data_IF_945802732905
#
_entry.id   IF_945802732905
#
_cell.length_a   1.000
_cell.length_b   1.000
_cell.length_c   1.000
_cell.angle_alpha   90.00
_cell.angle_beta   90.00
_cell.angle_gamma   90.00
#
_symmetry.space_group_name_H-M   'P 1'
#
loop_
_entity.id
_entity.type
_entity.pdbx_description
1 polymer ?
#
# COMPACT_ATOMS: atom_id res chain seq x y z
N UNK A 1 -56.87 81.69 5.70
CA UNK A 1 -55.28 81.21 4.88
C UNK A 1 -55.36 79.64 5.23
N UNK A 2 -55.20 79.02 4.33
CA UNK A 2 -54.46 77.46 3.79
C UNK A 2 -53.85 76.78 5.07
N UNK A 3 -54.05 75.77 5.32
CA UNK A 3 -54.24 74.37 4.40
C UNK A 3 -54.56 73.26 5.00
N UNK A 4 -55.32 72.06 4.23
CA UNK A 4 -55.48 70.80 3.75
C UNK A 4 -55.63 69.57 5.03
N UNK A 5 -56.85 69.21 5.53
CA UNK A 5 -57.18 67.73 4.14
C UNK A 5 -56.09 66.63 4.98
N UNK A 6 -56.19 65.44 6.03
CA UNK A 6 -57.61 64.56 5.64
C UNK A 6 -57.06 63.13 5.95
N UNK A 7 -57.85 62.15 6.58
CA UNK A 7 -57.93 61.38 6.75
C UNK A 7 -56.78 60.17 7.24
N UNK A 8 -56.83 59.13 8.39
CA UNK A 8 -57.76 57.84 8.48
C UNK A 8 -56.80 57.08 8.20
N UNK A 9 -56.11 56.58 9.88
CA UNK A 9 -57.24 54.87 10.09
C UNK A 9 -57.56 53.84 9.03
N UNK A 10 -56.63 52.65 9.45
CA UNK A 10 -57.19 51.30 9.64
C UNK A 10 -55.69 50.31 9.50
N UNK A 11 -55.68 49.43 10.82
CA UNK A 11 -55.27 48.03 10.70
C UNK A 11 -54.38 47.46 10.00
N UNK A 12 -53.56 46.70 11.02
CA UNK A 12 -52.78 45.32 10.65
C UNK A 12 -52.30 45.15 11.98
N UNK A 13 -52.95 43.64 12.10
CA UNK A 13 -52.53 42.82 13.59
C UNK A 13 -51.42 42.00 12.46
N UNK A 14 -50.62 41.19 13.29
CA UNK A 14 -50.21 39.88 13.27
C UNK A 14 -49.19 39.65 13.94
N UNK A 15 -49.30 38.62 14.41
CA UNK A 15 -48.43 37.53 15.35
C UNK A 15 -47.39 37.57 15.60
N UNK A 16 -46.40 37.88 16.53
CA UNK A 16 -44.91 37.15 16.93
C UNK A 16 -45.51 35.34 16.93
N UNK A 17 -45.44 34.77 16.07
CA UNK A 17 -45.55 33.40 15.71
C UNK A 17 -44.01 32.76 15.72
N UNK A 18 -43.72 31.58 16.95
CA UNK A 18 -42.86 31.16 17.19
C UNK A 18 -42.63 30.01 15.95
N UNK A 19 -41.51 30.02 15.01
CA UNK A 19 -41.45 29.02 13.74
C UNK A 19 -40.55 28.34 15.11
N UNK A 20 -39.72 27.47 15.86
CA UNK A 20 -39.75 26.25 16.17
C UNK A 20 -39.72 25.38 15.02
N UNK A 21 -38.47 25.37 14.10
CA UNK A 21 -38.10 24.76 12.73
C UNK A 21 -37.33 23.51 13.26
N UNK A 22 -37.96 22.37 14.05
CA UNK A 22 -36.85 20.98 14.26
C UNK A 22 -37.18 20.80 12.38
N UNK A 23 -35.38 20.29 12.19
CA UNK A 23 -34.82 19.70 10.88
C UNK A 23 -33.66 19.64 11.86
N UNK A 24 -33.71 17.81 12.59
CA UNK A 24 -32.30 17.33 12.57
C UNK A 24 -32.68 16.37 11.60
N UNK A 25 -32.26 16.41 10.17
CA UNK A 25 -31.76 15.01 9.37
C UNK A 25 -31.31 15.83 8.15
N UNK A 26 -29.86 16.27 8.51
CA UNK A 26 -28.59 15.81 7.57
C UNK A 26 -28.28 14.24 6.96
N UNK A 27 -29.47 13.69 6.69
CA UNK A 27 -28.78 13.28 5.54
C UNK A 27 -29.05 13.16 4.24
N UNK A 28 -28.37 14.14 3.99
CA UNK A 28 -27.81 14.13 2.90
C UNK A 28 -26.86 12.76 2.02
N UNK A 29 -27.80 13.08 1.59
CA UNK A 29 -27.91 11.80 0.09
C UNK A 29 -27.32 12.45 -1.19
N UNK A 30 -26.61 12.91 -1.53
CA UNK A 30 -26.22 12.83 -2.83
C UNK A 30 -26.80 12.66 -3.91
N UNK A 31 -27.67 13.38 -4.76
CA UNK A 31 -28.80 12.58 -5.67
C UNK A 31 -27.40 11.88 -6.93
N UNK A 32 -27.17 11.49 -7.42
CA UNK A 32 -26.58 10.95 -8.17
C UNK A 32 -26.29 11.77 -9.46
N UNK A 33 -25.31 12.50 -9.50
CA UNK A 33 -25.54 13.46 -10.69
C UNK A 33 -25.60 12.31 -11.89
N UNK A 34 -26.98 12.49 -12.81
CA UNK A 34 -26.71 12.18 -13.92
C UNK A 34 -26.03 12.42 -14.96
N UNK A 35 -24.99 13.06 -15.11
CA UNK A 35 -24.19 13.67 -15.99
C UNK A 35 -22.48 12.64 -15.14
N UNK A 36 -22.66 12.18 -13.88
CA UNK A 36 -21.08 11.38 -14.17
C UNK A 36 -21.12 10.51 -14.32
N UNK A 37 -19.84 10.60 -15.31
CA UNK A 37 -19.09 9.44 -16.49
C UNK A 37 -19.10 8.41 -15.69
N UNK A 38 -20.26 7.24 -16.42
CA UNK A 38 -19.48 5.67 -15.87
C UNK A 38 -18.14 5.43 -16.16
N UNK A 39 -17.76 5.09 -14.85
CA UNK A 39 -16.01 4.13 -15.21
C UNK A 39 -16.02 3.36 -16.02
N UNK A 40 -15.14 3.06 -17.21
CA UNK A 40 -14.72 2.06 -18.53
C UNK A 40 -14.58 0.65 -17.60
N UNK A 41 -14.09 0.48 -16.81
CA UNK A 41 -13.81 -0.55 -16.34
C UNK A 41 -14.78 -1.71 -16.39
N UNK A 42 -13.86 -2.98 -16.93
CA UNK A 42 -15.11 -4.16 -16.81
C UNK A 42 -14.66 -5.12 -15.64
N UNK A 43 -15.68 -5.25 -14.78
CA UNK A 43 -15.47 -6.41 -13.76
C UNK A 43 -16.69 -7.23 -13.72
N UNK A 44 -16.78 -8.53 -13.96
CA UNK A 44 -17.69 -9.84 -13.73
C UNK A 44 -16.75 -10.61 -12.56
N UNK A 45 -17.27 -10.60 -11.39
CA UNK A 45 -16.88 -10.94 -10.32
C UNK A 45 -16.98 -12.51 -10.69
N UNK A 46 -18.01 -13.22 -11.43
CA UNK A 46 -18.40 -14.63 -11.79
C UNK A 46 -16.86 -15.19 -12.55
N UNK A 47 -16.51 -13.93 -13.53
CA UNK A 47 -15.65 -14.03 -14.47
C UNK A 47 -13.79 -14.15 -14.17
N UNK A 48 -14.31 -13.67 -13.05
CA UNK A 48 -12.42 -12.96 -12.95
C UNK A 48 -11.95 -14.02 -12.29
N UNK A 49 -10.79 -14.40 -12.17
CA UNK A 49 -9.71 -13.65 -13.08
C UNK A 49 -9.63 -13.62 -14.82
N UNK A 50 -9.29 -12.54 -15.45
CA UNK A 50 -9.60 -12.68 -17.16
C UNK A 50 -8.21 -13.38 -17.49
N UNK A 51 -8.55 -13.33 -18.33
CA UNK A 51 -6.94 -14.56 -19.52
C UNK A 51 -5.95 -13.06 -19.21
N UNK A 52 -6.14 -12.22 -20.18
CA UNK A 52 -5.75 -10.65 -20.29
C UNK A 52 -5.95 -9.26 -19.14
N UNK A 53 -5.12 -8.69 -19.22
CA UNK A 53 -5.06 -7.26 -18.60
C UNK A 53 -5.83 -6.48 -18.87
N UNK A 54 -5.93 -6.34 -20.45
CA UNK A 54 -6.71 -5.65 -21.52
C UNK A 54 -8.50 -5.77 -20.83
N UNK A 55 -8.56 -6.75 -20.72
CA UNK A 55 -10.27 -6.88 -20.50
C UNK A 55 -11.02 -6.39 -19.57
N UNK A 56 -9.80 -5.76 -18.69
CA UNK A 56 -10.32 -4.78 -17.25
C UNK A 56 -10.68 -3.59 -18.31
N UNK A 57 -10.17 -3.07 -18.83
CA UNK A 57 -9.97 -1.85 -19.25
C UNK A 57 -9.87 -0.66 -18.09
N UNK A 58 -8.63 -1.33 -17.33
CA UNK A 58 -8.47 -0.04 -16.29
C UNK A 58 -6.92 1.30 -16.82
N UNK A 59 -6.61 1.34 -17.93
CA UNK A 59 -5.99 1.98 -18.48
C UNK A 59 -6.58 2.70 -20.20
N UNK A 60 -6.30 3.26 -20.50
CA UNK A 60 -6.44 4.06 -21.63
C UNK A 60 -5.27 4.27 -22.36
N UNK A 61 -5.56 4.40 -23.46
CA UNK A 61 -4.15 3.89 -24.77
C UNK A 61 -3.22 3.30 -24.65
N UNK A 62 -1.84 3.16 -25.10
CA UNK A 62 -0.96 1.73 -24.84
C UNK A 62 -0.55 1.25 -23.44
N UNK A 63 -1.35 0.37 -23.55
CA UNK A 63 -1.42 -0.75 -21.78
C UNK A 63 0.07 -0.11 -21.42
N UNK A 64 1.25 -0.53 -21.32
CA UNK A 64 2.29 0.18 -21.12
C UNK A 64 2.43 1.85 -20.72
N UNK A 65 1.84 2.50 -20.50
CA UNK A 65 1.81 3.73 -20.59
C UNK A 65 0.67 4.06 -18.94
N UNK A 66 0.04 2.80 -18.65
CA UNK A 66 -0.64 2.84 -17.42
C UNK A 66 -1.38 4.25 -16.95
N UNK A 67 -1.94 4.63 -17.61
CA UNK A 67 -2.76 5.97 -17.82
C UNK A 67 -4.15 5.37 -17.46
N UNK A 68 -4.13 5.69 -16.25
CA UNK A 68 -5.47 5.55 -15.85
C UNK A 68 -7.03 6.05 -16.07
N UNK A 69 -8.03 5.07 -16.70
CA UNK A 69 -9.35 5.84 -16.55
C UNK A 69 -10.06 6.27 -15.58
N UNK A 70 -10.98 6.66 -16.05
CA UNK A 70 -11.76 7.50 -15.03
C UNK A 70 -12.31 6.48 -13.98
N UNK A 71 -11.91 6.45 -12.44
CA UNK A 71 -12.27 6.15 -11.54
C UNK A 71 -11.32 5.04 -11.12
N UNK A 72 -10.29 4.70 -12.30
CA UNK A 72 -9.01 4.25 -11.09
C UNK A 72 -8.19 5.17 -11.08
N UNK A 73 -8.07 5.47 -9.34
CA UNK A 73 -6.75 6.37 -8.64
C UNK A 73 -5.64 6.14 -8.50
N UNK A 74 -4.69 6.45 -9.07
CA UNK A 74 -3.15 6.22 -8.33
C UNK A 74 -3.04 6.35 -7.00
N UNK A 75 -1.92 5.52 -6.41
CA UNK A 75 -1.91 5.69 -5.06
C UNK A 75 -0.25 5.30 -4.65
N UNK A 76 0.13 5.62 -3.44
CA UNK A 76 1.73 5.61 -3.53
C UNK A 76 1.61 5.12 -1.66
N UNK A 77 2.87 4.14 -1.37
CA UNK A 77 3.27 3.81 0.06
C UNK A 77 4.34 5.21 0.69
N UNK A 78 4.00 5.29 2.02
CA UNK A 78 5.44 6.50 2.53
C UNK A 78 6.55 5.65 2.44
N UNK A 79 6.76 4.22 2.81
CA UNK A 79 7.85 3.41 1.99
C UNK A 79 7.00 1.98 1.25
N UNK A 80 8.31 2.20 0.26
CA UNK A 80 7.81 0.58 -0.28
C UNK A 80 8.26 -0.57 -0.21
N UNK A 81 7.70 -1.94 -0.03
CA UNK A 81 8.25 -3.31 -0.48
C UNK A 81 9.38 -3.14 -1.25
N UNK A 82 10.88 -3.78 -0.81
CA UNK A 82 11.56 -4.19 -1.84
C UNK A 82 11.30 -5.13 -2.53
N UNK A 83 11.80 -5.32 -3.57
CA UNK A 83 11.25 -6.30 -4.24
C UNK A 83 12.51 -6.24 -5.84
N UNK A 84 13.60 -6.66 -5.77
CA UNK A 84 14.81 -6.45 -6.66
C UNK A 84 14.85 -4.86 -7.16
N UNK A 85 15.01 -4.24 -6.42
CA UNK A 85 15.18 -2.96 -6.55
C UNK A 85 13.57 -2.40 -7.98
N UNK A 86 12.41 -3.66 -8.48
CA UNK A 86 11.46 -2.89 -8.73
C UNK A 86 11.09 -1.85 -8.46
N UNK A 87 10.45 -1.22 -9.16
CA UNK A 87 9.81 0.31 -8.56
C UNK A 87 7.89 -0.18 -9.28
N UNK A 88 7.31 0.55 -8.21
CA UNK A 88 5.87 0.40 -8.19
C UNK A 88 4.96 1.07 -8.59
N UNK A 89 4.17 1.29 -9.33
CA UNK A 89 2.81 2.00 -9.38
C UNK A 89 1.25 0.97 -9.09
N UNK A 90 0.93 1.99 -8.40
CA UNK A 90 -0.30 1.35 -7.50
C UNK A 90 -1.61 2.24 -7.83
N UNK A 91 -2.51 1.56 -8.48
CA UNK A 91 -4.00 1.90 -8.58
C UNK A 91 -5.14 1.46 -7.50
N UNK A 92 -6.43 1.91 -7.36
CA UNK A 92 -7.40 1.49 -6.76
C UNK A 92 -8.61 1.28 -7.51
N UNK A 93 -9.53 1.02 -7.62
CA UNK A 93 -10.88 0.76 -8.27
C UNK A 93 -11.32 0.23 -7.94
N UNK A 94 -12.97 0.97 -7.87
CA UNK A 94 -14.23 0.50 -6.57
C UNK A 94 -15.50 0.64 -7.65
N UNK A 95 -16.62 -0.65 -7.46
CA UNK A 95 -17.90 -0.34 -8.62
C UNK A 95 -18.42 1.21 -7.82
N UNK A 96 -19.27 2.05 -8.78
CA UNK A 96 -19.95 2.88 -8.63
C UNK A 96 -20.97 3.02 -7.52
N UNK A 97 -21.10 3.70 -6.34
CA UNK A 97 -21.89 3.96 -5.05
C UNK A 97 -21.30 3.06 -3.81
N UNK A 98 -20.45 2.55 -4.25
CA UNK A 98 -19.56 1.08 -3.14
C UNK A 98 -18.37 2.67 -2.93
N UNK A 99 -18.11 1.73 -1.31
CA UNK A 99 -16.89 3.05 -0.48
C UNK A 99 -16.31 2.46 0.96
N UNK A 100 -15.23 2.04 1.00
CA UNK A 100 -14.16 1.50 1.82
C UNK A 100 -14.70 2.12 3.50
N UNK A 101 -14.96 1.31 4.57
CA UNK A 101 -15.06 1.56 6.22
C UNK A 101 -13.54 2.12 6.43
N UNK A 102 -12.90 3.38 7.21
CA UNK A 102 -11.49 3.17 7.87
C UNK A 102 -11.80 2.54 9.16
N UNK A 103 -10.81 1.67 9.47
CA UNK A 103 -10.99 0.95 10.89
C UNK A 103 -10.14 1.31 11.89
N UNK A 104 -8.76 1.40 11.20
CA UNK A 104 -7.61 1.85 11.92
C UNK A 104 -6.25 2.14 11.32
N UNK A 105 -5.20 3.29 11.90
CA UNK A 105 -4.38 3.45 11.71
C UNK A 105 -3.55 2.25 10.59
N UNK A 106 -3.67 1.12 11.50
CA UNK A 106 -2.35 -0.12 11.33
C UNK A 106 -3.50 -1.05 10.57
N UNK A 107 -4.56 -0.94 10.47
CA UNK A 107 -5.50 -2.01 9.71
C UNK A 107 -5.37 -1.88 8.29
N UNK A 108 -6.28 -2.72 7.21
CA UNK A 108 -6.46 -1.79 5.87
C UNK A 108 -8.04 -1.71 6.40
N UNK A 109 -8.71 -0.78 5.59
CA UNK A 109 -9.95 -0.13 5.32
C UNK A 109 -10.85 -1.73 5.16
N UNK A 110 -12.16 -1.69 5.87
CA UNK A 110 -13.20 -2.62 5.43
C UNK A 110 -13.50 -2.56 3.50
N UNK A 111 -12.86 -2.85 2.78
CA UNK A 111 -13.48 -2.67 1.54
C UNK A 111 -14.46 -3.62 1.12
N UNK A 112 -15.23 -2.51 0.20
CA UNK A 112 -16.51 -3.32 -0.38
C UNK A 112 -16.17 -4.39 -1.71
N UNK A 113 -16.81 -5.62 -1.74
CA UNK A 113 -17.19 -6.23 -2.92
C UNK A 113 -17.03 -5.58 -4.40
N UNK A 114 -16.36 -6.41 -4.93
CA UNK A 114 -16.09 -5.42 -6.44
C UNK A 114 -14.42 -4.54 -5.77
N UNK A 115 -14.23 -4.27 -4.89
CA UNK A 115 -12.72 -3.39 -4.98
C UNK A 115 -11.65 -4.42 -5.51
N UNK A 116 -11.25 -3.96 -6.79
CA UNK A 116 -9.54 -3.94 -6.79
C UNK A 116 -8.16 -2.76 -7.11
N UNK A 117 -7.65 -3.35 -6.21
CA UNK A 117 -6.01 -3.22 -5.76
C UNK A 117 -5.58 -3.54 -7.10
N UNK A 118 -4.50 -2.56 -8.25
CA UNK A 118 -4.06 -2.93 -8.84
C UNK A 118 -2.19 -2.46 -8.89
N UNK A 119 -1.13 -3.00 -8.75
CA UNK A 119 0.12 -3.15 -8.57
C UNK A 119 0.93 -3.65 -9.92
N UNK A 120 1.64 -2.86 -9.87
CA UNK A 120 2.80 -2.93 -11.45
C UNK A 120 4.23 -2.49 -11.26
N UNK A 121 4.70 -3.83 -11.57
CA UNK A 121 6.14 -3.84 -11.17
C UNK A 121 6.86 -3.87 -12.51
N UNK A 122 8.23 -2.80 -12.14
CA UNK A 122 8.63 -2.08 -13.73
C UNK A 122 10.17 -1.76 -13.40
N UNK A 123 10.98 -1.73 -14.20
CA UNK A 123 12.45 -1.20 -13.81
C UNK A 123 12.41 -0.35 -15.26
N UNK A 124 12.86 0.75 -15.09
CA UNK A 124 13.51 2.08 -15.96
C UNK A 124 14.89 1.65 -16.31
N UNK A 125 15.04 2.60 -17.34
CA UNK A 125 16.91 2.06 -17.46
C UNK A 125 17.18 1.66 -17.88
N UNK A 126 16.09 0.27 -18.64
CA UNK A 126 16.78 -1.33 -18.93
C UNK A 126 17.61 -1.43 -20.62
N UNK A 127 18.49 -2.02 -19.95
CA UNK A 127 19.65 -2.02 -21.30
C UNK A 127 19.03 -3.16 -22.51
N UNK A 128 19.64 -2.74 -23.86
CA UNK A 128 20.24 -2.09 -24.21
C UNK A 128 19.46 -0.40 -24.47
N UNK A 129 18.41 -0.32 -24.07
CA UNK A 129 17.38 0.48 -25.03
C UNK A 129 17.21 1.88 -24.22
N UNK A 130 17.33 1.39 -22.91
CA UNK A 130 17.61 2.38 -22.15
C UNK A 130 15.81 2.81 -21.71
N UNK A 131 14.92 2.03 -21.71
CA UNK A 131 13.69 1.78 -21.67
C UNK A 131 12.79 1.21 -20.46
N UNK A 132 11.59 1.86 -20.42
CA UNK A 132 10.69 1.24 -19.35
C UNK A 132 10.33 -0.12 -19.25
N UNK A 133 10.38 -0.78 -18.76
CA UNK A 133 9.80 -2.63 -18.67
C UNK A 133 9.35 -2.57 -17.93
N UNK A 134 7.97 -2.58 -17.80
CA UNK A 134 6.83 -3.35 -17.03
C UNK A 134 7.10 -5.40 -17.45
N UNK A 135 7.39 -5.98 -15.71
CA UNK A 135 7.24 -7.01 -15.56
C UNK A 135 6.12 -7.52 -15.05
N UNK A 136 5.31 -7.72 -14.30
CA UNK A 136 4.26 -7.99 -14.02
C UNK A 136 2.97 -7.07 -13.40
N UNK A 137 1.83 -7.30 -13.57
CA UNK A 137 0.95 -6.65 -12.93
C UNK A 137 0.08 -7.48 -12.05
N UNK A 138 -0.27 -7.16 -10.67
CA UNK A 138 -0.79 -8.07 -9.67
C UNK A 138 -2.15 -7.50 -9.41
N UNK A 139 -3.28 -8.24 -9.23
CA UNK A 139 -4.58 -7.92 -9.30
C UNK A 139 -4.58 -8.07 -7.98
N UNK A 140 -5.27 -7.15 -7.01
CA UNK A 140 -6.32 -8.17 -5.43
C UNK A 140 -7.27 -7.87 -5.70
N UNK A 141 -8.60 -8.49 -5.73
CA UNK A 141 -10.03 -8.77 -6.28
C UNK A 141 -10.42 -8.90 -5.18
N UNK A 142 -11.51 -7.96 -4.68
CA UNK A 142 -12.28 -8.60 -3.25
C UNK A 142 -13.67 -8.93 -3.87
N UNK A 143 -13.89 -10.12 -3.93
CA UNK A 143 -14.90 -11.09 -4.05
C UNK A 143 -16.03 -11.31 -2.50
N UNK A 144 -16.89 -12.26 -3.19
CA UNK A 144 -17.78 -12.12 -1.56
C UNK A 144 -17.38 -13.36 -1.02
N UNK A 145 -16.52 -14.19 -1.59
CA UNK A 145 -15.88 -15.58 -0.56
C UNK A 145 -14.57 -14.66 -0.05
N UNK A 146 -14.19 -13.58 -0.41
CA UNK A 146 -12.97 -12.62 0.37
C UNK A 146 -11.98 -12.63 -1.03
N UNK A 147 -10.70 -12.31 -0.57
CA UNK A 147 -9.58 -11.90 -1.52
C UNK A 147 -9.13 -12.92 -2.25
N UNK A 148 -8.93 -12.25 -3.75
CA UNK A 148 -8.24 -13.28 -4.58
C UNK A 148 -6.89 -12.64 -5.13
N UNK A 149 -5.98 -13.21 -5.06
CA UNK A 149 -5.00 -12.62 -6.18
C UNK A 149 -4.86 -13.42 -7.41
N UNK A 150 -4.12 -12.82 -8.75
CA UNK A 150 -3.71 -12.84 -9.70
C UNK A 150 -2.83 -12.24 -10.37
N UNK A 151 -2.23 -12.45 -11.32
CA UNK A 151 -0.99 -12.35 -11.34
C UNK A 151 -0.82 -12.16 -13.39
N UNK A 152 -0.09 -10.93 -13.57
CA UNK A 152 -0.35 -11.07 -14.98
C UNK A 152 1.25 -10.73 -15.30
N UNK A 153 2.04 -11.76 -16.50
CA UNK A 153 3.35 -11.43 -16.88
C UNK A 153 2.71 -11.08 -18.27
N UNK A 154 3.98 -9.49 -18.35
CA UNK A 154 4.02 -8.57 -19.45
C UNK A 154 4.65 -9.49 -20.84
N UNK A 155 4.17 -9.23 -21.91
CA UNK A 155 4.88 -9.44 -23.07
C UNK A 155 5.82 -8.95 -23.31
N UNK A 156 6.98 -9.25 -24.31
CA UNK A 156 8.58 -8.65 -24.64
C UNK A 156 8.16 -6.77 -25.44
N UNK A 157 7.19 -7.25 -25.99
CA UNK A 157 6.66 -6.48 -26.91
C UNK A 157 6.02 -5.26 -26.02
N UNK A 158 5.47 -5.50 -24.51
CA UNK A 158 5.13 -4.43 -24.19
C UNK A 158 3.42 -3.63 -24.20
N UNK A 159 3.23 -4.51 -24.98
CA UNK A 159 1.45 -4.49 -25.51
C UNK A 159 0.57 -5.16 -24.55
N UNK A 160 0.81 -6.07 -23.55
CA UNK A 160 -0.60 -6.86 -23.03
C UNK A 160 0.23 -7.80 -21.63
N UNK A 161 -0.31 -7.65 -21.17
CA UNK A 161 -0.24 -8.91 -19.74
C UNK A 161 -1.19 -10.25 -19.56
N UNK A 162 -0.79 -11.24 -19.88
CA UNK A 162 -1.34 -12.61 -19.67
C UNK A 162 -1.14 -13.16 -18.27
N UNK A 163 -2.60 -13.55 -17.33
CA UNK A 163 -2.80 -14.05 -16.11
C UNK A 163 -1.58 -15.28 -16.56
N UNK A 164 -0.67 -15.19 -15.11
CA UNK A 164 -0.41 -16.69 -14.99
C UNK A 164 -0.05 -17.18 -13.36
N UNK A 165 0.19 -17.94 -13.53
CA UNK A 165 -0.29 -18.95 -12.19
C UNK A 165 0.49 -19.73 -11.59
N UNK A 166 1.54 -20.28 -12.61
CA UNK A 166 3.10 -21.31 -12.22
C UNK A 166 3.99 -20.25 -11.89
N UNK A 167 4.32 -19.48 -12.07
CA UNK A 167 5.37 -18.62 -11.74
C UNK A 167 6.00 -18.46 -12.69
N UNK A 168 7.26 -17.24 -12.91
CA UNK A 168 8.02 -16.87 -14.29
C UNK A 168 8.97 -16.42 -13.48
N UNK A 169 10.23 -16.18 -13.69
CA UNK A 169 11.57 -16.00 -13.82
C UNK A 169 12.23 -15.47 -15.30
N UNK A 170 12.68 -14.19 -15.38
CA UNK A 170 13.55 -13.38 -16.16
C UNK A 170 14.46 -12.35 -15.90
N UNK A 171 15.63 -12.63 -16.41
CA UNK A 171 16.97 -11.65 -16.11
C UNK A 171 16.58 -10.56 -16.84
N UNK A 172 16.56 -9.48 -15.74
CA UNK A 172 16.78 -8.19 -15.99
C UNK A 172 17.98 -7.21 -15.45
N UNK A 173 18.34 -6.26 -16.32
CA UNK A 173 19.84 -5.55 -16.52
C UNK A 173 18.74 -4.24 -16.78
N UNK A 174 19.23 -3.32 -15.73
CA UNK A 174 19.11 -1.61 -15.98
C UNK A 174 20.44 -0.93 -15.49
N UNK A 175 20.21 0.24 -15.29
CA UNK A 175 21.12 1.03 -15.22
C UNK A 175 20.70 2.13 -13.98
N UNK A 176 21.56 2.11 -12.48
CA UNK A 176 21.21 2.58 -11.40
C UNK A 176 22.30 3.80 -10.99
N UNK A 177 21.88 4.65 -11.30
CA UNK A 177 22.79 5.66 -11.52
C UNK A 177 24.14 5.80 -11.56
N UNK A 178 23.87 5.49 -13.46
CA UNK A 178 25.76 5.11 -13.66
C UNK A 178 26.26 3.50 -13.69
N UNK A 179 25.71 3.07 -12.08
CA UNK A 179 25.64 1.81 -12.16
C UNK A 179 25.36 0.78 -12.79
N UNK A 180 25.53 -0.52 -13.52
CA UNK A 180 25.38 -1.63 -14.20
C UNK A 180 24.43 -2.62 -12.81
N UNK A 181 23.16 -2.67 -13.03
CA UNK A 181 22.80 -3.41 -12.43
C UNK A 181 22.37 -4.79 -13.13
N UNK A 182 21.85 -6.02 -12.45
CA UNK A 182 21.26 -6.99 -12.68
C UNK A 182 20.59 -8.00 -11.66
N UNK A 183 19.68 -8.64 -11.76
CA UNK A 183 19.07 -9.43 -10.90
C UNK A 183 18.02 -10.58 -12.09
N UNK A 184 17.72 -12.27 -11.64
CA UNK A 184 17.15 -12.69 -12.24
C UNK A 184 15.63 -12.66 -11.06
N UNK A 185 14.69 -12.00 -11.56
CA UNK A 185 13.77 -11.44 -11.67
C UNK A 185 12.32 -12.66 -11.38
N UNK A 186 11.70 -12.96 -10.22
CA UNK A 186 11.29 -13.98 -9.67
C UNK A 186 9.70 -13.28 -9.26
N UNK A 187 8.55 -13.88 -10.62
CA UNK A 187 6.92 -13.88 -10.67
C UNK A 187 6.80 -14.60 -9.51
N UNK A 188 6.37 -14.58 -8.26
CA UNK A 188 5.73 -15.77 -7.01
C UNK A 188 4.63 -16.71 -7.99
N UNK A 189 4.60 -17.60 -7.73
CA UNK A 189 3.20 -18.32 -7.61
C UNK A 189 2.03 -18.02 -6.90
N UNK A 190 1.02 -18.25 -7.09
CA UNK A 190 -0.63 -18.32 -6.66
C UNK A 190 -0.35 -18.64 -5.22
N UNK A 191 0.65 -19.87 -5.49
CA UNK A 191 0.80 -20.51 -3.82
C UNK A 191 1.51 -19.55 -2.80
N UNK A 192 2.47 -18.60 -3.76
CA UNK A 192 3.65 -18.14 -3.00
C UNK A 192 3.19 -17.22 -2.40
N UNK A 193 2.21 -16.04 -2.99
CA UNK A 193 1.49 -14.63 -3.16
C UNK A 193 0.77 -15.58 -1.49
N UNK A 194 0.23 -16.11 -0.96
CA UNK A 194 0.09 -16.49 0.05
C UNK A 194 0.67 -16.78 1.24
N UNK A 195 1.67 -16.93 1.06
CA UNK A 195 2.85 -16.85 2.47
C UNK A 195 2.78 -15.75 3.07
N UNK A 196 2.68 -14.64 1.81
CA UNK A 196 2.85 -12.83 2.20
C UNK A 196 1.31 -12.45 2.50
N UNK A 197 0.20 -12.91 1.78
CA UNK A 197 -1.30 -12.33 1.38
C UNK A 197 -1.89 -12.90 2.61
N UNK A 198 -1.47 -13.50 3.39
CA UNK A 198 -2.45 -13.96 4.57
C UNK A 198 -2.88 -13.25 5.97
N UNK A 199 -4.42 -13.43 7.13
CA UNK A 199 -3.78 -13.00 8.36
C UNK A 199 -4.90 -14.68 9.16
N UNK A 200 -4.75 -15.10 9.86
CA UNK A 200 -4.98 -16.11 10.44
C UNK A 200 -5.67 -16.89 9.20
N UNK A 201 -4.48 -17.63 8.50
CA UNK A 201 -5.25 -18.08 7.30
C UNK A 201 -6.08 -17.47 6.17
N UNK A 202 -6.69 -16.22 6.32
CA UNK A 202 -7.52 -15.48 5.43
C UNK A 202 -6.73 -14.71 4.37
N UNK A 203 -7.06 -14.67 3.37
CA UNK A 203 -6.47 -13.63 2.79
C UNK A 203 -6.55 -12.13 2.52
N UNK A 204 -5.11 -11.51 2.45
CA UNK A 204 -5.56 -9.95 2.92
C UNK A 204 -4.55 -9.37 1.37
N UNK A 205 -4.73 -7.99 1.46
CA UNK A 205 -3.50 -7.57 0.70
C UNK A 205 -2.84 -6.51 1.52
N UNK A 206 -1.49 -6.50 1.19
CA UNK A 206 -0.18 -5.56 2.45
C UNK A 206 -0.66 -4.25 1.80
N UNK A 207 -0.11 -3.62 2.96
CA UNK A 207 0.42 -2.07 2.93
C UNK A 207 -0.41 -1.32 2.90
N UNK A 208 -1.79 -1.60 1.84
CA UNK A 208 -3.21 -0.32 1.86
C UNK A 208 -3.40 -0.05 3.25
N UNK A 209 -2.57 0.22 4.28
CA UNK A 209 -3.22 0.76 5.50
C UNK A 209 -3.14 2.18 5.80
N UNK A 210 -4.45 2.83 6.43
CA UNK A 210 -3.94 4.54 6.27
C UNK A 210 -2.32 5.22 6.95
N UNK A 211 -1.97 4.13 8.09
CA UNK A 211 -0.73 4.64 8.46
C UNK A 211 0.49 4.70 7.26
N UNK A 212 0.22 4.12 6.02
CA UNK A 212 1.47 3.75 5.38
C UNK A 212 0.42 4.77 3.96
N UNK A 213 -0.64 5.19 3.76
CA UNK A 213 -1.02 5.91 3.00
C UNK A 213 -1.15 7.51 2.62
N UNK A 214 -1.14 7.98 4.41
CA UNK A 214 -1.56 9.61 4.73
C UNK A 214 -0.26 10.22 4.69
N UNK A 215 0.02 10.10 3.27
CA UNK A 215 1.08 11.15 2.45
C UNK A 215 0.04 12.30 1.28
N UNK A 216 0.62 13.38 0.78
CA UNK A 216 0.69 14.04 -0.31
C UNK A 216 0.89 13.46 -1.61
N UNK A 217 -0.17 13.51 -2.25
CA UNK A 217 0.08 12.72 -3.98
C UNK A 217 -0.24 13.89 -4.92
N UNK A 218 0.69 13.93 -5.48
CA UNK A 218 0.77 14.79 -6.99
C UNK A 218 -0.49 13.89 -7.67
N UNK A 219 -1.66 14.81 -8.18
CA UNK A 219 -2.62 14.53 -9.16
C UNK A 219 -2.65 15.19 -10.46
N UNK A 220 -3.68 14.72 -10.84
CA UNK A 220 -3.55 15.68 -12.64
C UNK A 220 -4.22 17.01 -12.22
N UNK A 221 -5.25 17.04 -10.92
CA UNK A 221 -6.16 18.17 -10.77
C UNK A 221 -5.13 19.09 -9.24
N UNK A 222 -3.88 18.18 -9.10
CA UNK A 222 -3.13 18.95 -7.65
C UNK A 222 -2.65 18.02 -7.14
N UNK A 223 -1.73 18.57 -5.78
CA UNK A 223 -1.41 17.97 -5.28
C UNK A 223 -2.15 17.65 -4.04
N UNK A 224 -2.97 16.39 -3.36
CA UNK A 224 -3.92 16.29 -2.54
C UNK A 224 -3.48 14.94 -1.42
N UNK A 225 -3.70 15.06 0.08
CA UNK A 225 -3.81 13.79 0.94
C UNK A 225 -4.92 13.01 -0.03
N UNK A 226 -3.77 11.43 0.03
CA UNK A 226 -4.34 9.96 -0.35
C UNK A 226 -5.64 9.96 -0.20
N UNK A 227 -5.27 9.75 1.12
CA UNK A 227 -7.02 9.58 1.82
C UNK A 227 -8.28 10.61 2.04
N UNK A 228 -7.68 11.56 1.85
CA UNK A 228 -8.90 12.70 1.18
C UNK A 228 -9.27 12.32 -0.39
N UNK A 229 -8.15 11.95 -0.72
CA UNK A 229 -9.01 11.93 -2.51
C UNK A 229 -9.27 10.89 -2.54
N UNK A 230 -9.25 9.83 -1.52
CA UNK A 230 -10.03 8.89 -1.52
C UNK A 230 -11.45 9.05 -1.14
N UNK A 231 -11.79 9.77 0.03
CA UNK A 231 -12.89 10.50 0.45
C UNK A 231 -13.68 11.32 -0.62
N UNK A 232 -13.07 12.06 -1.23
CA UNK A 232 -13.71 12.73 -1.48
C UNK A 232 -14.17 12.08 -3.50
N UNK A 233 -13.58 11.21 -4.33
CA UNK A 233 -13.62 10.22 -5.04
C UNK A 233 -14.86 8.95 -4.73
N UNK A 234 -15.46 9.47 -3.06
CA UNK A 234 -16.40 8.27 -2.71
C UNK A 234 -16.13 6.72 -2.67
N UNK A 235 -14.22 6.85 -2.61
CA UNK A 235 -13.76 5.63 -1.99
C UNK A 235 -13.51 4.72 -0.37
N UNK A 236 -13.50 5.82 0.00
CA UNK A 236 -13.61 6.33 1.54
C UNK A 236 -14.42 6.35 2.43
N UNK A 237 -14.88 6.28 3.18
CA UNK A 237 -15.84 7.34 4.32
C UNK A 237 -15.94 8.47 4.86
N UNK A 238 -15.02 8.31 5.92
CA UNK A 238 -14.13 9.09 6.53
C UNK A 238 -12.93 8.73 6.81
N UNK A 239 -12.14 9.60 7.61
CA UNK A 239 -10.87 9.40 8.34
C UNK A 239 -10.59 10.29 9.49
N UNK A 240 -10.31 9.95 10.68
CA UNK A 240 -9.57 10.87 11.67
C UNK A 240 -8.70 11.97 11.54
N UNK A 241 -8.81 13.31 11.87
CA UNK A 241 -7.97 14.47 11.76
C UNK A 241 -6.80 14.14 12.15
N UNK A 242 -6.06 12.77 12.78
CA UNK A 242 -4.62 12.54 13.13
C UNK A 242 -4.77 10.81 12.82
N UNK A 243 -3.46 10.77 11.68
CA UNK A 243 -3.16 9.54 11.79
C UNK A 243 -1.97 8.92 12.01
N UNK A 244 -1.36 8.45 12.90
CA UNK A 244 -0.27 7.91 13.24
C UNK A 244 0.29 7.16 12.16
N UNK A 245 1.31 7.47 11.31
CA UNK A 245 1.72 7.47 10.02
C UNK A 245 3.30 6.86 9.99
N UNK A 246 3.58 5.45 9.31
CA UNK A 246 4.91 5.17 8.82
C UNK A 246 5.52 6.67 8.37
N UNK A 247 6.90 6.84 8.27
CA UNK A 247 7.67 7.61 7.27
C UNK A 247 8.30 7.14 5.72
N UNK A 248 9.08 7.83 4.75
CA UNK A 248 9.66 7.45 3.90
C UNK A 248 10.92 7.03 4.63
N UNK A 249 11.65 5.75 4.98
CA UNK A 249 12.83 4.96 5.43
C UNK A 249 13.71 5.83 4.73
N UNK A 250 13.81 6.57 3.38
CA UNK A 250 14.97 7.05 2.96
C UNK A 250 14.90 8.37 3.16
N UNK A 251 13.82 9.43 3.82
CA UNK A 251 14.02 10.62 4.39
C UNK A 251 14.96 10.71 6.16
N UNK A 252 16.06 11.14 5.22
CA UNK A 252 16.61 11.33 6.43
C UNK A 252 17.12 12.35 6.87
N UNK A 253 16.03 13.07 6.50
CA UNK A 253 15.74 14.80 7.91
C UNK A 253 14.33 13.43 8.99
N UNK A 254 14.17 12.62 9.37
CA UNK A 254 13.05 11.61 9.98
C UNK A 254 14.13 11.17 10.59
N UNK A 255 14.12 10.54 12.10
CA UNK A 255 14.77 9.74 13.05
C UNK A 255 14.91 8.50 12.56
N UNK A 256 16.28 8.43 12.47
CA UNK A 256 17.06 7.21 12.51
C UNK A 256 15.63 5.49 12.96
N UNK A 257 15.28 5.72 14.11
CA UNK A 257 14.34 4.66 14.38
C UNK A 257 13.47 4.77 14.24
N UNK A 258 12.43 5.62 13.51
CA UNK A 258 11.20 5.87 12.67
C UNK A 258 11.25 5.49 11.31
N UNK A 259 12.38 5.73 10.91
CA UNK A 259 13.01 5.53 9.64
C UNK A 259 12.64 3.79 9.60
N UNK A 260 13.47 2.98 10.66
CA UNK A 260 13.85 1.70 11.18
C UNK A 260 12.10 1.12 10.94
N UNK A 261 11.81 1.38 11.73
CA UNK A 261 10.17 0.82 12.38
C UNK A 261 9.39 1.27 10.64
N UNK A 262 9.55 2.31 10.24
CA UNK A 262 8.54 2.49 8.85
C UNK A 262 9.28 1.45 8.12
N UNK A 263 10.27 1.26 7.89
CA UNK A 263 10.94 -0.06 7.29
C UNK A 263 10.61 -1.41 7.17
N UNK A 264 10.99 -1.92 8.69
CA UNK A 264 10.53 -3.02 9.27
C UNK A 264 9.07 -3.43 8.79
N UNK A 265 8.09 -2.52 9.07
CA UNK A 265 6.55 -2.98 8.87
C UNK A 265 6.41 -2.98 7.46
N UNK A 266 6.66 -2.38 6.52
CA UNK A 266 6.26 -2.42 5.02
C UNK A 266 6.97 -3.56 4.35
N UNK A 267 8.42 -3.79 5.17
CA UNK A 267 9.36 -5.23 3.90
C UNK A 267 8.95 -6.74 5.03
N UNK A 268 8.68 -6.58 6.31
CA UNK A 268 8.74 -7.23 7.69
C UNK A 268 7.81 -8.62 7.82
N UNK A 269 6.74 -6.89 8.85
CA UNK A 269 5.79 -7.44 9.23
C UNK A 269 4.45 -8.12 8.98
N UNK A 270 4.44 -8.42 7.53
CA UNK A 270 3.33 -9.11 6.78
C UNK A 270 3.64 -10.62 6.83
N UNK A 271 4.84 -10.80 7.43
CA UNK A 271 5.27 -12.70 7.91
C UNK A 271 5.65 -12.21 9.33
N UNK A 272 5.84 -11.40 10.31
CA UNK A 272 6.67 -11.17 11.96
C UNK A 272 5.64 -10.53 12.45
N UNK A 273 4.35 -10.91 12.52
CA UNK A 273 3.46 -9.94 13.09
C UNK A 273 2.42 -11.36 13.81
N UNK A 274 1.21 -11.29 14.82
CA UNK A 274 0.46 -12.13 15.32
C UNK A 274 -0.35 -12.54 14.44
N UNK A 275 -0.53 -13.76 13.87
CA UNK A 275 -1.58 -14.26 13.13
C UNK A 275 -0.98 -14.62 12.01
N UNK A 276 0.30 -14.06 11.14
CA UNK A 276 1.02 -14.16 9.91
C UNK A 276 2.19 -15.38 10.15
N UNK A 277 2.35 -15.89 8.90
CA UNK A 277 3.24 -16.92 8.36
C UNK A 277 4.53 -17.61 9.20
N UNK A 278 5.42 -16.25 9.97
CA UNK A 278 6.48 -16.10 11.00
C UNK A 278 5.78 -15.35 12.60
N UNK A 279 4.68 -15.64 12.90
CA UNK A 279 4.47 -15.13 14.21
C UNK A 279 4.87 -16.33 15.42
N UNK A 280 5.50 -16.87 14.94
CA UNK A 280 5.79 -18.42 15.77
C UNK A 280 7.05 -17.80 16.71
N UNK A 281 8.58 -16.83 15.85
CA UNK A 281 9.16 -16.04 15.62
C UNK A 281 9.11 -14.56 16.92
N UNK A 282 10.26 -14.31 17.55
CA UNK A 282 9.76 -13.72 19.01
C UNK A 282 10.35 -12.11 18.02
N UNK A 283 8.92 -11.99 17.50
CA UNK A 283 9.05 -10.76 16.84
C UNK A 283 7.83 -10.03 16.49
N UNK A 284 7.21 -8.67 16.46
CA UNK A 284 6.04 -8.52 16.30
C UNK A 284 6.62 -6.66 15.26
N UNK A 285 6.77 -6.44 14.41
CA UNK A 285 7.36 -6.12 13.09
C UNK A 285 6.05 -4.79 12.37
N UNK A 286 5.05 -5.02 13.16
CA UNK A 286 3.77 -3.99 12.83
C UNK A 286 3.99 -2.46 13.29
N UNK A 287 4.01 -1.78 12.58
CA UNK A 287 4.37 -0.25 13.28
C UNK A 287 3.80 0.18 14.17
N UNK A 288 2.97 -0.54 14.82
CA UNK A 288 1.42 0.08 16.09
C UNK A 288 2.22 -0.90 16.93
N UNK A 289 3.36 -2.13 16.56
CA UNK A 289 3.57 -2.21 17.71
C UNK A 289 5.52 -2.76 17.68
N UNK A 290 6.01 -1.75 16.94
CA UNK A 290 7.37 -1.83 16.92
C UNK A 290 7.88 -0.92 17.72
N UNK A 291 7.28 -0.38 18.30
CA UNK A 291 7.64 1.01 19.40
C UNK A 291 8.58 0.39 20.49
N UNK A 292 8.04 -1.33 20.71
CA UNK A 292 8.77 -1.94 21.94
C UNK A 292 10.23 -2.44 20.97
N UNK A 293 11.54 -2.31 21.85
CA UNK A 293 12.72 -3.02 21.59
C UNK A 293 12.54 -4.58 21.42
N UNK A 294 11.86 -4.90 22.48
CA UNK A 294 11.51 -6.11 22.56
C UNK A 294 10.50 -6.96 21.22
N UNK A 295 9.88 -6.04 21.10
CA UNK A 295 9.40 -6.34 19.40
C UNK A 295 9.87 -6.83 18.55
N UNK A 296 11.15 -5.39 18.58
CA UNK A 296 12.09 -5.49 17.59
C UNK A 296 13.36 -6.74 17.50
N UNK A 297 13.11 -7.51 18.80
CA UNK A 297 13.83 -8.76 18.37
C UNK A 297 15.21 -8.15 19.36
N UNK A 298 15.29 -7.06 19.99
CA UNK A 298 16.55 -6.72 20.66
C UNK A 298 16.84 -7.80 21.85
N UNK A 299 18.18 -8.25 22.10
CA UNK A 299 18.31 -9.30 23.00
C UNK A 299 16.99 -10.74 23.16
N UNK A 300 16.71 -11.36 22.18
CA UNK A 300 15.87 -12.24 21.99
C UNK A 300 16.85 -13.24 20.96
N UNK A 301 16.25 -14.10 21.93
CA UNK A 301 16.86 -15.50 21.36
C UNK A 301 16.18 -15.91 19.97
N UNK A 302 17.04 -16.42 19.03
CA UNK A 302 16.17 -16.96 17.59
C UNK A 302 15.68 -18.36 17.84
N UNK A 303 14.54 -18.85 17.43
CA UNK A 303 13.58 -20.19 17.50
C UNK A 303 14.05 -20.84 16.10
N UNK A 304 14.51 -20.19 15.30
CA UNK A 304 15.25 -20.74 14.12
C UNK A 304 16.44 -21.61 14.22
N UNK A 305 16.57 -22.05 13.29
CA UNK A 305 18.23 -22.77 13.54
C UNK A 305 18.72 -21.78 12.79
N UNK A 306 19.97 -21.70 13.04
CA UNK A 306 20.98 -20.19 13.15
C UNK A 306 22.25 -21.56 12.46
N UNK A 307 23.01 -20.60 11.11
CA UNK A 307 24.48 -21.44 10.76
C UNK A 307 25.68 -21.11 11.34
N UNK A 308 25.49 -19.40 11.48
CA UNK A 308 26.26 -19.08 12.18
C UNK A 308 26.40 -18.93 13.92
N UNK A 309 26.94 -17.68 14.26
CA UNK A 309 27.60 -17.69 15.78
C UNK A 309 26.53 -16.65 16.08
N UNK A 310 25.55 -16.20 15.42
CA UNK A 310 24.45 -15.35 16.11
C UNK A 310 23.47 -15.94 17.14
N UNK A 311 23.75 -15.36 18.00
CA UNK A 311 23.09 -15.67 19.71
C UNK A 311 21.23 -14.69 20.01
N UNK A 312 21.28 -13.78 19.48
CA UNK A 312 19.97 -12.70 19.14
C UNK A 312 20.03 -12.27 17.80
N UNK A 313 18.61 -12.12 17.56
CA UNK A 313 17.80 -11.57 16.71
C UNK A 313 18.34 -10.03 16.46
N UNK A 314 18.29 -9.23 17.28
CA UNK A 314 19.23 -8.12 17.21
C UNK A 314 20.12 -8.05 18.57
N UNK A 315 21.52 -7.42 18.92
CA UNK A 315 22.27 -7.55 19.78
C UNK A 315 22.67 -6.53 19.14
N UNK A 316 22.57 -5.25 19.83
CA UNK A 316 22.82 -3.78 20.21
C UNK A 316 24.46 -3.70 20.07
N UNK A 317 24.81 -2.78 19.24
CA UNK A 317 26.48 -2.71 18.84
C UNK A 317 26.90 -3.97 18.46
N UNK A 318 26.42 -5.08 18.04
CA UNK A 318 27.21 -5.64 17.60
C UNK A 318 26.54 -6.14 16.62
N UNK A 319 27.08 -5.81 15.08
CA UNK A 319 26.12 -6.30 13.66
C UNK A 319 26.09 -8.04 13.83
N UNK A 320 27.73 -8.39 13.72
CA UNK A 320 28.19 -9.46 13.57
C UNK A 320 27.91 -10.27 14.52
N UNK A 321 26.99 -10.41 15.47
CA UNK A 321 25.76 -10.87 16.59
C UNK A 321 24.91 -11.05 16.08
N UNK A 322 24.37 -9.83 15.22
CA UNK A 322 22.59 -10.09 15.18
C UNK A 322 22.59 -10.86 13.69
N UNK A 323 21.24 -11.51 14.40
CA UNK A 323 21.02 -13.03 13.14
C UNK A 323 20.09 -11.97 11.78
N UNK A 324 18.99 -10.44 12.46
CA UNK A 324 18.63 -10.01 11.85
C UNK A 324 18.98 -9.43 9.89
N UNK A 325 20.45 -8.91 10.66
CA UNK A 325 21.60 -8.29 9.62
C UNK A 325 21.91 -9.53 8.53
N UNK A 326 22.29 -10.51 9.50
CA UNK A 326 23.26 -11.66 8.43
C UNK A 326 21.95 -11.95 7.43
N UNK A 327 21.15 -12.47 7.76
CA UNK A 327 19.60 -13.02 7.19
C UNK A 327 19.67 -11.92 5.65
N UNK A 328 19.92 -10.73 6.27
CA UNK A 328 19.33 -9.35 5.31
C UNK A 328 20.58 -9.33 4.62
N UNK A 329 21.83 -9.77 4.88
CA UNK A 329 23.04 -9.61 3.84
C UNK A 329 22.85 -10.66 2.87
N UNK A 330 22.75 -11.77 3.09
CA UNK A 330 22.60 -13.04 2.27
C UNK A 330 21.63 -13.32 1.42
N UNK A 331 22.34 -14.14 0.41
CA UNK A 331 21.15 -14.47 -1.08
C UNK A 331 20.96 -15.95 -1.19
N UNK A 332 21.75 -16.70 0.01
CA UNK A 332 21.56 -18.33 0.23
C UNK A 332 19.95 -18.24 0.94
N UNK A 333 19.51 -19.48 0.14
CA UNK A 333 17.82 -19.38 0.06
C UNK A 333 17.56 -20.26 1.76
N UNK A 334 18.41 -20.84 1.73
CA UNK A 334 18.07 -21.20 3.31
C UNK A 334 18.19 -20.10 4.66
N UNK A 335 19.49 -19.04 4.44
CA UNK A 335 19.45 -18.01 5.43
C UNK A 335 18.64 -16.43 5.26
N UNK A 336 18.37 -16.70 3.56
CA UNK A 336 18.39 -14.73 3.15
C UNK A 336 16.34 -14.33 3.84
N UNK A 337 16.63 -13.30 4.23
CA UNK A 337 15.24 -12.57 4.64
C UNK A 337 15.42 -11.16 3.71
N UNK A 338 13.93 -11.13 3.31
CA UNK A 338 12.74 -12.39 3.31
C UNK A 338 13.42 -12.94 2.33
N UNK A 339 12.88 -14.52 2.40
CA UNK A 339 12.63 -15.73 1.57
C UNK A 339 12.29 -15.83 0.38
N UNK A 340 11.48 -14.70 0.32
CA UNK A 340 10.81 -14.38 -1.19
C UNK A 340 10.40 -12.86 -1.53
N UNK A 341 10.84 -13.10 -3.32
CA UNK A 341 10.62 -11.24 -3.59
C UNK A 341 11.90 -10.58 -4.02
N UNK A 342 12.93 -11.46 -3.37
CA UNK A 342 14.23 -10.94 -3.63
C UNK A 342 15.24 -12.07 -4.05
N UNK A 343 16.35 -11.66 -5.12
CA UNK A 343 17.59 -12.93 -5.29
C UNK A 343 18.79 -11.58 -5.12
N UNK A 344 18.62 -10.33 -4.92
CA UNK A 344 19.57 -9.54 -4.74
C UNK A 344 19.39 -8.89 -3.15
N UNK A 345 20.37 -8.37 -2.79
CA UNK A 345 20.77 -7.93 -1.42
C UNK A 345 19.79 -6.71 -1.89
N UNK A 346 18.90 -5.66 -0.41
CA UNK A 346 18.63 -4.28 -0.59
C UNK A 346 19.87 -3.99 0.22
N UNK A 347 20.86 -3.47 -0.64
CA UNK A 347 22.20 -2.44 0.34
C UNK A 347 21.81 -1.61 1.06
N UNK A 348 20.87 -0.32 0.82
CA UNK A 348 20.42 0.81 1.14
C UNK A 348 19.93 0.06 2.63
N UNK A 349 18.69 -1.01 2.56
CA UNK A 349 17.82 -1.38 3.88
C UNK A 349 18.99 -2.17 4.46
N UNK A 350 20.19 -2.68 3.96
CA UNK A 350 20.86 -3.20 4.96
C UNK A 350 21.95 -2.64 6.02
N UNK A 351 22.36 -1.04 5.14
CA UNK A 351 22.74 0.08 5.63
C UNK A 351 21.79 0.40 6.96
N UNK A 352 20.94 0.58 6.99
CA UNK A 352 19.61 1.25 7.69
C UNK A 352 19.87 0.41 9.05
N UNK A 353 19.55 -0.94 8.71
CA UNK A 353 19.31 -1.83 9.71
C UNK A 353 20.98 -1.59 10.65
N UNK A 354 22.32 -1.50 10.04
CA UNK A 354 22.99 -1.76 10.21
C UNK A 354 23.55 0.09 11.14
N UNK A 355 23.44 1.21 10.83
CA UNK A 355 22.75 1.85 11.50
C UNK A 355 22.48 2.02 12.85
N UNK A 356 20.75 1.03 12.70
CA UNK A 356 20.65 1.33 13.69
C UNK A 356 20.96 0.21 14.95
N UNK A 357 21.66 -1.08 14.70
CA UNK A 357 22.32 -1.60 15.22
C UNK A 357 23.34 -1.32 16.29
N UNK A 358 24.18 -0.57 15.53
CA UNK A 358 25.26 0.18 15.94
C UNK A 358 25.08 1.31 16.95
N UNK A 359 23.59 1.94 17.17
CA UNK A 359 23.07 3.03 17.77
C UNK A 359 22.47 2.85 19.44
N UNK A 360 22.42 1.29 19.06
CA UNK A 360 20.92 1.16 20.23
C UNK A 360 22.81 0.65 21.14
N UNK A 361 22.29 1.20 22.73
CA UNK A 361 23.31 1.15 23.49
C UNK A 361 22.98 -0.53 24.60
N UNK A 362 21.83 -1.07 24.21
CA UNK A 362 21.77 -2.21 24.95
C UNK A 362 22.39 -3.32 24.46
N UNK A 363 23.72 -4.23 24.98
CA UNK A 363 24.25 -5.02 24.76
C UNK A 363 23.91 -6.77 24.71
N UNK A 364 22.43 -6.45 25.73
CA UNK A 364 21.82 -8.02 25.86
C UNK A 364 22.57 -9.25 27.04
N UNK A 365 24.00 -8.17 27.31
CA UNK A 365 24.81 -8.75 28.59
C UNK A 365 23.84 -9.07 30.11
#
# INVERSE_FOLDING_TARGET
MKNKYFFNAVVLILSCFCFISCGSDDSYTKVPDVNEPASPVTLNLDAVPYATLSEYNFFEGDLKNLNPVYKVIPYDLNSELFTDYALKKRFIWMPAGSKATYISDSKIPDFPVGTVLIKNFYYNTVAPDNSTYIVETRLMIKKVSGWIFATYVWNDEQTEAVLDNNGYSMRMSWNQNGTAMSTNYKVPTQQDCLKCHQLNEIPVPVGVKPQNLNKMYAYADGTKNQLTKWIEAGYLDTKPNGIISTVDWKDETQPLELRVRSYLDINCAHCHSTGTSCDYTPMELSFAQNESLFNLGICREPVDFVTGNQQYIVKGGDVPGSLMHFRMSTTIQSEMMPTLGRTVVHQEGLQLIEDWINSLENTCD
#
